data_IF_405977443461
#
_entry.id   IF_405977443461
#
_cell.length_a   1.000
_cell.length_b   1.000
_cell.length_c   1.000
_cell.angle_alpha   90.00
_cell.angle_beta   90.00
_cell.angle_gamma   90.00
#
_symmetry.space_group_name_H-M   'P 1'
#
loop_
_entity.id
_entity.type
_entity.pdbx_description
1 polymer ?
#
# COMPACT_ATOMS: atom_id res chain seq x y z
N UNK A 1 -4.82 -1.06 -40.44
CA UNK A 1 -5.03 -1.42 -39.33
C UNK A 1 -6.18 -1.83 -38.16
N UNK A 2 -6.83 -3.14 -38.62
CA UNK A 2 -8.28 -3.28 -38.14
C UNK A 2 -8.50 -2.82 -36.42
N UNK A 3 -9.07 -2.09 -35.71
CA UNK A 3 -9.27 -2.03 -34.33
C UNK A 3 -10.76 -2.77 -33.91
N UNK A 4 -10.77 -3.41 -32.69
CA UNK A 4 -11.85 -4.37 -32.48
C UNK A 4 -12.45 -3.88 -30.88
N UNK A 5 -13.62 -3.81 -30.99
CA UNK A 5 -14.30 -2.69 -29.94
C UNK A 5 -14.36 -4.34 -28.89
N UNK A 6 -13.98 -4.09 -27.35
CA UNK A 6 -14.26 -5.36 -26.29
C UNK A 6 -14.51 -5.07 -25.67
N UNK A 7 -15.13 -5.48 -24.32
CA UNK A 7 -15.82 -5.21 -22.84
C UNK A 7 -14.57 -5.19 -21.80
N UNK A 8 -14.36 -4.85 -20.66
CA UNK A 8 -13.44 -5.03 -19.92
C UNK A 8 -14.25 -6.21 -19.11
N UNK A 9 -13.92 -7.88 -18.57
CA UNK A 9 -15.00 -8.12 -17.81
C UNK A 9 -14.73 -7.49 -16.22
N UNK A 10 -13.96 -6.84 -15.92
CA UNK A 10 -13.92 -6.38 -14.49
C UNK A 10 -14.12 -4.99 -14.06
N UNK A 11 -14.78 -4.18 -15.15
CA UNK A 11 -15.45 -3.11 -14.82
C UNK A 11 -16.52 -2.38 -15.59
N UNK A 12 -17.00 -3.13 -17.03
CA UNK A 12 -17.65 -3.23 -18.01
C UNK A 12 -17.19 -2.21 -19.10
N UNK A 13 -15.96 -1.47 -18.66
CA UNK A 13 -15.67 -0.34 -19.46
C UNK A 13 -15.55 -0.82 -20.76
N UNK A 14 -15.43 0.26 -22.15
CA UNK A 14 -15.47 -0.53 -23.20
C UNK A 14 -14.39 0.21 -23.80
N UNK A 15 -13.65 -0.48 -24.96
CA UNK A 15 -11.83 -0.43 -25.03
C UNK A 15 -11.92 -1.04 -26.31
N UNK A 16 -11.07 -0.12 -26.99
CA UNK A 16 -11.12 -0.09 -28.50
C UNK A 16 -8.87 -1.05 -28.61
N UNK A 17 -9.28 -2.23 -29.00
CA UNK A 17 -7.77 -2.64 -29.15
C UNK A 17 -7.76 -3.12 -30.86
N UNK A 18 -6.41 -3.12 -30.59
CA UNK A 18 -5.96 -3.68 -32.29
C UNK A 18 -6.67 -5.17 -32.39
N UNK A 19 -7.08 -5.59 -33.79
CA UNK A 19 -7.32 -6.84 -33.96
C UNK A 19 -6.59 -7.84 -33.71
N UNK A 20 -5.21 -7.32 -33.24
CA UNK A 20 -3.60 -8.88 -33.28
C UNK A 20 -3.77 -9.23 -31.73
N UNK A 21 -4.21 -8.23 -30.52
CA UNK A 21 -3.72 -8.41 -29.83
C UNK A 21 -4.35 -9.31 -28.90
N UNK A 22 -3.98 -10.39 -28.58
CA UNK A 22 -4.94 -11.59 -27.93
C UNK A 22 -5.26 -11.10 -25.93
N UNK A 23 -3.59 -10.43 -25.49
CA UNK A 23 -3.86 -9.93 -24.31
C UNK A 23 -4.18 -8.35 -24.19
N UNK A 24 -4.97 -8.06 -23.34
CA UNK A 24 -5.35 -7.14 -23.04
C UNK A 24 -5.64 -6.48 -21.64
N UNK A 25 -4.96 -4.94 -21.18
CA UNK A 25 -4.89 -4.52 -19.55
C UNK A 25 -6.07 -3.62 -19.97
N UNK A 26 -6.90 -3.51 -19.13
CA UNK A 26 -7.81 -2.47 -19.37
C UNK A 26 -7.07 -1.11 -18.37
N UNK A 27 -7.22 0.15 -19.04
CA UNK A 27 -6.56 1.48 -18.35
C UNK A 27 -7.30 1.85 -17.23
N UNK A 28 -8.56 1.59 -16.72
CA UNK A 28 -9.58 2.17 -15.97
C UNK A 28 -9.01 1.06 -14.16
N UNK A 29 -9.41 -0.27 -14.97
CA UNK A 29 -9.37 -1.51 -13.32
C UNK A 29 -8.17 -2.00 -13.57
N UNK A 30 -7.25 -1.97 -14.38
CA UNK A 30 -5.93 -2.52 -14.22
C UNK A 30 -6.30 -4.33 -14.95
N UNK A 31 -7.56 -4.89 -14.47
CA UNK A 31 -7.65 -6.40 -15.02
C UNK A 31 -6.91 -6.51 -16.31
N UNK A 32 -6.63 -7.55 -16.18
CA UNK A 32 -5.70 -8.46 -17.63
C UNK A 32 -6.54 -9.44 -17.66
N UNK A 33 -6.74 -9.76 -19.48
CA UNK A 33 -7.65 -11.12 -19.90
C UNK A 33 -7.07 -11.22 -21.27
N UNK A 34 -7.54 -12.06 -21.59
CA UNK A 34 -7.30 -13.12 -23.04
C UNK A 34 -8.65 -12.51 -23.90
N UNK A 35 -8.22 -11.68 -24.92
CA UNK A 35 -9.79 -11.51 -25.75
C UNK A 35 -10.37 -12.77 -26.20
N UNK A 36 -9.75 -13.70 -26.72
CA UNK A 36 -10.24 -14.93 -26.50
C UNK A 36 -10.88 -15.62 -25.88
N UNK A 37 -9.97 -16.08 -24.60
CA UNK A 37 -11.10 -16.12 -23.41
C UNK A 37 -11.25 -15.10 -22.16
N UNK A 38 -12.66 -14.58 -22.26
CA UNK A 38 -12.74 -13.61 -21.20
C UNK A 38 -12.80 -13.87 -19.40
N UNK A 39 -13.28 -15.18 -19.72
CA UNK A 39 -14.06 -16.04 -18.47
C UNK A 39 -12.31 -16.07 -17.60
N UNK A 40 -11.51 -16.31 -18.15
CA UNK A 40 -10.26 -16.37 -17.69
C UNK A 40 -9.33 -15.13 -16.80
N UNK A 41 -10.19 -14.42 -16.71
CA UNK A 41 -10.02 -12.89 -16.41
C UNK A 41 -8.93 -13.21 -15.72
N UNK A 42 -8.09 -12.27 -15.25
CA UNK A 42 -7.63 -12.35 -13.74
C UNK A 42 -7.88 -10.42 -12.94
N UNK A 43 -8.76 -10.78 -12.63
CA UNK A 43 -10.03 -9.54 -11.81
C UNK A 43 -8.74 -8.72 -10.92
N UNK A 44 -8.79 -7.91 -10.77
CA UNK A 44 -7.84 -6.91 -10.21
C UNK A 44 -9.02 -6.51 -9.01
N UNK A 45 -7.37 -6.49 -7.61
CA UNK A 45 -8.43 -6.02 -6.79
C UNK A 45 -9.15 -4.46 -6.49
N UNK A 46 -8.90 -3.35 -7.62
CA UNK A 46 -9.02 -2.16 -8.03
C UNK A 46 -10.38 -2.13 -8.66
N UNK A 47 -10.84 -3.21 -9.44
CA UNK A 47 -12.09 -4.02 -10.25
C UNK A 47 -12.97 -4.67 -9.49
N UNK A 48 -12.40 -5.34 -8.25
CA UNK A 48 -13.70 -5.48 -7.49
C UNK A 48 -14.14 -4.43 -6.40
N UNK A 49 -13.11 -3.37 -6.29
CA UNK A 49 -13.85 -2.38 -5.65
C UNK A 49 -14.73 -1.44 -6.14
N UNK A 50 -14.53 -0.97 -7.51
CA UNK A 50 -15.69 -0.49 -8.84
C UNK A 50 -16.46 -1.31 -8.44
N UNK A 51 -16.89 -2.67 -8.60
CA UNK A 51 -17.53 -2.99 -8.89
C UNK A 51 -18.90 -3.30 -7.41
N UNK A 52 -18.26 -2.98 -6.83
CA UNK A 52 -19.12 -3.06 -4.73
C UNK A 52 -19.41 -1.60 -5.06
N UNK A 53 -18.74 -0.59 -5.39
CA UNK A 53 -18.99 0.58 -5.67
C UNK A 53 -20.21 1.35 -6.52
N UNK A 54 -20.86 0.58 -7.86
CA UNK A 54 -21.81 0.52 -8.23
C UNK A 54 -22.89 0.01 -8.29
N UNK A 55 -23.34 -0.27 -6.90
CA UNK A 55 -24.78 -1.31 -6.45
C UNK A 55 -25.04 -0.06 -6.18
N UNK A 56 -26.46 0.07 -6.65
CA UNK A 56 -27.41 1.66 -6.20
C UNK A 56 -28.14 1.78 -4.97
N UNK A 57 -27.42 2.86 -4.42
CA UNK A 57 -28.20 3.12 -3.09
C UNK A 57 -29.20 4.21 -3.46
N UNK A 58 -30.40 3.96 -3.17
CA UNK A 58 -31.51 4.58 -3.52
C UNK A 58 -31.75 6.46 -3.42
N UNK A 59 -31.74 6.91 -4.18
CA UNK A 59 -31.56 8.39 -4.42
C UNK A 59 -32.45 9.17 -2.81
N UNK A 60 -32.17 10.38 -2.02
CA UNK A 60 -32.30 11.31 -1.63
C UNK A 60 -32.25 12.27 -2.01
N UNK A 61 -32.75 12.81 -2.63
CA UNK A 61 -32.40 14.55 -3.36
C UNK A 61 -32.49 15.62 -2.20
N UNK A 62 -31.60 16.46 -2.23
CA UNK A 62 -31.66 17.45 -1.61
C UNK A 62 -30.72 18.65 -2.44
N UNK A 63 -31.16 20.01 -3.04
CA UNK A 63 -31.08 20.83 -3.67
C UNK A 63 -30.74 21.26 -2.45
N UNK A 64 -29.29 22.09 -2.68
CA UNK A 64 -29.13 23.64 -2.04
C UNK A 64 -28.06 23.82 -3.59
N UNK A 65 -28.42 24.99 -4.23
CA UNK A 65 -28.11 26.61 -4.78
C UNK A 65 -27.10 27.34 -4.50
N UNK A 66 -26.17 27.45 -4.69
CA UNK A 66 -25.32 28.94 -4.93
C UNK A 66 -23.89 28.96 -5.73
N UNK A 67 -24.36 29.41 -6.50
CA UNK A 67 -22.99 29.95 -7.78
C UNK A 67 -21.88 30.84 -7.28
N UNK A 68 -20.39 30.99 -8.34
CA UNK A 68 -20.03 31.61 -9.27
C UNK A 68 -19.48 33.12 -8.02
N UNK A 69 -18.08 33.01 -7.92
CA UNK A 69 -17.47 34.14 -8.39
C UNK A 69 -15.52 34.00 -8.17
N UNK A 70 -14.64 34.27 -8.68
CA UNK A 70 -14.47 35.63 -9.41
C UNK A 70 -13.37 35.56 -10.83
N UNK A 71 -13.50 35.23 -11.89
CA UNK A 71 -12.34 35.31 -12.68
C UNK A 71 -11.89 37.02 -13.40
N UNK A 72 -11.14 37.65 -12.14
CA UNK A 72 -10.41 38.89 -12.53
C UNK A 72 -9.51 39.20 -11.39
N UNK A 73 -7.78 39.56 -12.92
CA UNK A 73 -6.93 39.97 -11.98
C UNK A 73 -5.41 39.49 -12.28
N UNK A 74 -4.83 39.18 -13.36
CA UNK A 74 -3.94 39.02 -14.15
C UNK A 74 -2.94 39.62 -14.52
N UNK A 75 -2.99 41.19 -13.85
CA UNK A 75 -1.64 41.96 -14.37
C UNK A 75 -1.34 42.69 -13.19
N UNK A 76 -0.87 42.44 -12.10
CA UNK A 76 -0.62 42.91 -10.60
C UNK A 76 0.07 42.11 -10.17
N UNK A 77 0.00 40.62 -10.36
CA UNK A 77 0.81 39.67 -9.01
C UNK A 77 2.31 39.53 -8.87
N UNK A 78 3.05 39.87 -9.93
CA UNK A 78 4.47 39.86 -9.86
C UNK A 78 5.39 40.59 -9.23
N UNK A 79 4.98 41.90 -8.84
CA UNK A 79 5.96 42.54 -7.96
C UNK A 79 5.52 42.42 -6.60
N UNK A 80 4.37 41.84 -5.77
CA UNK A 80 4.09 41.54 -4.60
C UNK A 80 4.70 40.35 -4.42
N UNK A 81 5.12 39.62 -5.34
CA UNK A 81 6.00 38.08 -4.96
C UNK A 81 7.27 37.76 -3.89
N UNK A 82 7.85 38.89 -5.25
CA UNK A 82 9.31 39.67 -4.94
C UNK A 82 9.65 40.25 -3.84
N UNK A 83 8.51 40.63 -2.96
CA UNK A 83 8.84 41.35 -1.83
C UNK A 83 8.41 40.23 -0.75
N UNK A 84 7.33 39.34 -0.86
CA UNK A 84 7.31 38.12 0.32
C UNK A 84 8.50 37.47 0.27
N UNK A 85 9.42 36.82 -1.01
CA UNK A 85 10.64 36.23 -0.87
C UNK A 85 11.47 37.05 -0.12
N UNK A 86 11.70 38.47 -0.31
CA UNK A 86 12.78 39.32 0.37
C UNK A 86 12.75 38.70 1.96
N UNK A 87 11.24 39.01 2.46
CA UNK A 87 11.14 38.60 3.97
C UNK A 87 11.15 37.61 4.69
N UNK A 88 10.58 36.47 3.45
CA UNK A 88 10.85 34.99 4.31
C UNK A 88 12.36 34.26 4.54
N UNK A 89 13.27 35.19 3.57
CA UNK A 89 14.49 34.71 3.69
C UNK A 89 15.25 35.05 4.83
N UNK A 90 14.92 36.42 5.68
CA UNK A 90 15.38 36.82 6.90
C UNK A 90 14.72 36.41 8.09
N UNK A 91 13.29 35.23 8.06
CA UNK A 91 12.83 34.42 8.80
C UNK A 91 13.01 32.76 9.08
N UNK A 92 14.24 32.74 8.24
CA UNK A 92 14.65 31.41 8.59
C UNK A 92 16.32 31.31 9.08
N UNK A 93 16.63 32.20 9.93
CA UNK A 93 17.72 32.19 11.24
C UNK A 93 17.05 31.60 12.27
N UNK A 94 15.96 30.98 12.59
CA UNK A 94 15.64 30.10 13.91
C UNK A 94 15.58 29.14 13.20
N UNK A 95 16.55 28.34 14.11
CA UNK A 95 17.02 26.60 14.12
C UNK A 95 15.73 26.45 14.74
N UNK A 96 14.45 25.86 14.24
CA UNK A 96 13.07 25.10 14.86
C UNK A 96 13.80 24.09 15.93
N UNK A 97 13.29 24.24 17.34
CA UNK A 97 13.91 23.60 18.55
C UNK A 97 13.24 22.34 18.20
N UNK A 98 14.44 20.86 18.48
CA UNK A 98 14.02 20.02 18.61
C UNK A 98 12.34 19.57 18.27
N UNK A 99 11.86 18.85 17.32
CA UNK A 99 10.62 18.36 17.01
C UNK A 99 10.12 17.72 18.62
N UNK A 100 9.36 18.23 18.93
CA UNK A 100 9.10 17.93 20.35
C UNK A 100 8.54 16.30 20.14
N UNK A 101 9.41 15.27 20.35
CA UNK A 101 9.13 13.86 20.65
C UNK A 101 7.65 13.99 20.89
N UNK A 102 6.59 12.78 19.82
CA UNK A 102 5.54 13.33 19.58
C UNK A 102 5.32 12.04 21.19
N UNK A 103 5.23 12.46 21.77
CA UNK A 103 5.01 11.25 22.95
C UNK A 103 3.59 10.31 22.34
N UNK A 104 3.89 9.24 21.63
CA UNK A 104 3.19 8.56 21.39
C UNK A 104 2.24 7.52 22.91
N UNK A 105 1.10 7.48 23.02
CA UNK A 105 0.45 7.10 24.00
C UNK A 105 1.15 5.88 24.59
N UNK A 106 1.57 5.59 25.69
CA UNK A 106 2.39 4.41 26.28
C UNK A 106 1.23 3.30 26.32
N UNK A 107 1.76 2.84 24.89
CA UNK A 107 0.77 1.46 24.71
C UNK A 107 1.23 0.27 25.25
N UNK A 108 0.79 -0.17 26.68
CA UNK A 108 1.39 -0.67 27.65
C UNK A 108 1.72 -2.37 26.59
N UNK A 109 3.01 -3.05 26.43
CA UNK A 109 3.55 -3.60 25.78
C UNK A 109 2.79 -4.94 26.03
N UNK A 110 1.86 -5.38 25.78
CA UNK A 110 1.42 -6.76 26.04
C UNK A 110 1.91 -7.75 25.67
N UNK A 111 1.82 -9.18 26.26
CA UNK A 111 2.72 -10.45 25.42
C UNK A 111 1.85 -10.46 24.60
N UNK A 112 3.01 -10.67 23.32
CA UNK A 112 2.34 -10.89 21.83
C UNK A 112 1.62 -12.39 22.38
N UNK A 113 0.54 -12.41 21.48
CA UNK A 113 -0.16 -13.61 21.13
C UNK A 113 0.39 -14.40 20.11
N UNK A 114 1.07 -15.33 20.22
CA UNK A 114 1.12 -15.84 18.52
C UNK A 114 -0.21 -15.69 17.96
N UNK A 115 -0.17 -15.59 16.43
CA UNK A 115 -1.58 -15.65 15.47
C UNK A 115 -1.43 -16.98 15.19
N UNK A 116 -2.57 -17.74 15.41
CA UNK A 116 -2.60 -19.25 14.94
C UNK A 116 -2.56 -19.29 13.30
N UNK A 117 -1.76 -20.22 13.41
CA UNK A 117 -1.35 -20.59 12.00
C UNK A 117 -1.47 -21.85 11.55
N UNK A 118 -1.20 -22.11 10.46
CA UNK A 118 -1.74 -23.76 9.17
C UNK A 118 -0.16 -23.54 9.20
N UNK A 119 0.59 -25.05 9.35
CA UNK A 119 1.78 -25.60 9.15
C UNK A 119 1.42 -26.10 7.45
N UNK A 120 2.30 -25.16 6.48
CA UNK A 120 2.24 -25.84 5.49
C UNK A 120 3.12 -27.23 5.04
N UNK A 121 3.10 -27.67 4.46
CA UNK A 121 3.31 -28.90 3.77
C UNK A 121 5.00 -28.85 2.86
N UNK A 122 5.58 -28.34 3.35
CA UNK A 122 6.97 -28.01 3.08
C UNK A 122 8.11 -28.73 4.23
N UNK A 123 9.19 -29.05 4.17
CA UNK A 123 10.32 -29.01 4.99
C UNK A 123 10.46 -27.84 5.84
N UNK A 124 10.47 -27.74 7.50
CA UNK A 124 10.77 -27.28 8.46
C UNK A 124 11.70 -25.75 7.47
N UNK A 125 13.23 -26.37 7.34
CA UNK A 125 14.31 -25.49 6.72
C UNK A 125 13.63 -24.71 5.52
N UNK A 126 12.71 -25.35 4.63
CA UNK A 126 12.20 -24.63 3.49
C UNK A 126 11.33 -23.14 3.60
N UNK A 127 10.69 -23.83 5.10
CA UNK A 127 9.75 -23.02 5.51
C UNK A 127 10.53 -21.67 5.77
N UNK A 128 11.50 -22.35 7.11
CA UNK A 128 12.86 -21.28 7.36
C UNK A 128 13.26 -20.28 6.83
N UNK A 129 13.71 -20.72 4.86
CA UNK A 129 14.50 -20.30 4.20
C UNK A 129 13.07 -18.97 2.99
N UNK A 130 12.01 -19.21 3.25
CA UNK A 130 11.15 -18.59 2.53
C UNK A 130 10.95 -17.49 3.50
N UNK A 131 11.15 -17.65 4.84
CA UNK A 131 10.57 -16.72 5.73
C UNK A 131 12.01 -15.59 5.96
N UNK A 132 13.00 -16.16 5.51
CA UNK A 132 14.26 -15.24 5.47
C UNK A 132 14.34 -14.53 4.83
N UNK A 133 14.14 -15.09 3.52
CA UNK A 133 13.57 -14.39 1.71
C UNK A 133 12.54 -13.44 2.25
N UNK A 134 11.63 -13.44 2.67
CA UNK A 134 10.61 -12.79 3.19
C UNK A 134 11.22 -11.18 3.98
N UNK A 135 11.55 -11.74 4.83
CA UNK A 135 12.06 -11.01 6.02
C UNK A 135 13.34 -9.89 5.16
N UNK A 136 14.20 -10.20 4.52
CA UNK A 136 15.12 -9.22 3.31
C UNK A 136 14.42 -8.65 2.57
N UNK A 137 13.09 -8.85 2.12
CA UNK A 137 11.73 -8.23 1.22
C UNK A 137 11.77 -7.05 2.05
N UNK A 138 10.74 -7.46 3.02
CA UNK A 138 10.08 -6.63 3.59
C UNK A 138 11.07 -5.34 4.44
N UNK A 139 11.96 -5.51 4.60
CA UNK A 139 12.65 -4.24 4.90
C UNK A 139 12.99 -3.27 3.90
N UNK A 140 12.96 -3.31 2.55
CA UNK A 140 13.76 -2.60 1.81
C UNK A 140 12.51 -2.21 1.80
N UNK A 141 11.27 -2.68 1.83
CA UNK A 141 9.39 -2.52 1.03
C UNK A 141 9.12 -2.11 2.31
N UNK A 142 7.85 -2.73 2.95
CA UNK A 142 6.92 -2.06 4.05
C UNK A 142 7.23 -1.95 5.35
N UNK A 143 8.75 -2.29 5.51
CA UNK A 143 9.35 -1.43 6.59
C UNK A 143 9.95 -0.90 6.49
N UNK A 144 10.30 -0.39 5.15
CA UNK A 144 11.15 1.59 5.18
C UNK A 144 10.30 2.43 5.48
N UNK A 145 10.54 3.32 6.72
CA UNK A 145 9.79 4.18 6.94
C UNK A 145 10.41 5.43 6.31
N UNK A 146 8.81 6.02 5.54
CA UNK A 146 8.70 7.05 4.62
C UNK A 146 8.97 8.35 5.57
N UNK A 147 10.13 9.19 5.50
CA UNK A 147 10.36 10.41 5.57
C UNK A 147 9.41 11.44 5.31
N UNK A 148 8.30 11.15 4.64
CA UNK A 148 7.16 12.61 3.95
C UNK A 148 6.16 12.92 4.49
N UNK A 149 5.70 13.84 5.37
CA UNK A 149 4.80 13.99 6.01
C UNK A 149 3.76 13.09 5.31
N UNK A 150 3.12 12.94 6.83
CA UNK A 150 1.69 12.03 7.11
C UNK A 150 0.48 12.67 6.33
N UNK A 151 -0.21 12.10 5.66
CA UNK A 151 -1.70 12.74 5.46
C UNK A 151 -1.46 13.30 3.77
N UNK A 152 0.16 13.40 3.11
CA UNK A 152 0.33 14.20 1.71
C UNK A 152 0.09 13.32 0.32
N UNK A 153 -0.42 13.87 -0.31
CA UNK A 153 -0.71 13.08 -1.66
C UNK A 153 0.79 12.41 -2.35
N UNK A 154 1.54 12.66 -2.02
CA UNK A 154 3.40 11.87 -2.19
C UNK A 154 3.20 10.61 -1.67
N UNK A 155 3.43 10.61 -0.31
CA UNK A 155 3.25 9.91 1.08
C UNK A 155 2.29 8.89 0.63
N UNK A 156 1.18 9.06 0.58
CA UNK A 156 -0.24 7.90 -0.25
C UNK A 156 0.31 7.00 -1.29
N UNK A 157 0.53 7.90 -2.32
CA UNK A 157 1.20 7.46 -3.56
C UNK A 157 2.24 6.32 -3.35
N UNK A 158 3.48 6.92 -2.67
CA UNK A 158 4.77 6.01 -1.61
C UNK A 158 4.14 4.78 -1.50
N UNK A 159 2.90 5.07 -0.37
CA UNK A 159 2.61 3.86 0.47
C UNK A 159 2.09 3.05 -0.54
N UNK A 160 0.98 3.24 -1.19
CA UNK A 160 0.66 2.62 -2.14
C UNK A 160 1.19 1.81 -3.34
N UNK A 161 2.39 2.30 -3.90
CA UNK A 161 3.57 2.10 -4.59
C UNK A 161 4.25 0.80 -3.88
N UNK A 162 4.67 1.14 -3.02
CA UNK A 162 5.31 -0.07 -2.15
C UNK A 162 4.71 -1.01 -1.42
N UNK A 163 3.42 -0.90 -1.35
CA UNK A 163 2.26 -2.04 -0.89
C UNK A 163 2.13 -2.81 -1.96
N UNK A 164 1.62 -2.12 -3.79
CA UNK A 164 1.92 -3.42 -4.81
C UNK A 164 2.99 -3.79 -5.00
N UNK A 165 4.10 -3.28 -4.58
CA UNK A 165 5.40 -3.74 -5.14
C UNK A 165 5.38 -4.98 -4.06
N UNK A 166 5.20 -5.21 -2.22
CA UNK A 166 5.10 -5.86 -1.91
C UNK A 166 4.63 -7.05 -2.42
N UNK A 167 3.46 -6.74 -3.03
CA UNK A 167 1.88 -8.14 -3.66
C UNK A 167 2.68 -8.60 -4.37
N UNK A 168 2.88 -7.74 -5.41
CA UNK A 168 4.12 -8.46 -7.11
C UNK A 168 5.11 -9.27 -6.40
N UNK A 169 6.00 -8.84 -5.22
CA UNK A 169 7.06 -9.62 -4.62
C UNK A 169 6.41 -10.87 -4.18
N UNK A 170 5.63 -10.76 -3.04
CA UNK A 170 5.14 -11.86 -3.17
C UNK A 170 4.19 -12.89 -3.98
N UNK A 171 3.93 -12.56 -4.40
CA UNK A 171 3.27 -13.75 -5.59
C UNK A 171 4.39 -14.10 -6.35
N UNK A 172 5.60 -13.74 -6.75
CA UNK A 172 7.32 -14.20 -7.42
C UNK A 172 7.27 -15.11 -6.25
N UNK A 173 7.14 -14.73 -5.39
CA UNK A 173 7.69 -16.07 -3.96
C UNK A 173 7.16 -17.38 -3.87
N UNK A 174 5.80 -16.85 -4.19
CA UNK A 174 5.23 -18.13 -4.21
C UNK A 174 4.98 -19.12 -5.46
N UNK A 175 5.46 -18.24 -6.63
CA UNK A 175 5.52 -18.90 -7.89
C UNK A 175 7.06 -19.60 -7.63
N UNK A 176 7.89 -18.88 -7.24
CA UNK A 176 9.55 -19.43 -7.05
C UNK A 176 9.60 -20.44 -6.16
N UNK A 177 8.61 -20.91 -5.36
CA UNK A 177 8.48 -22.14 -4.21
C UNK A 177 7.38 -23.09 -4.82
N UNK A 178 6.49 -22.64 -5.94
CA UNK A 178 5.69 -23.65 -6.16
C UNK A 178 4.34 -24.16 -5.25
N UNK A 179 4.19 -23.22 -4.39
CA UNK A 179 3.40 -23.20 -3.28
C UNK A 179 2.07 -21.58 -3.19
N UNK A 180 1.30 -21.50 -3.08
CA UNK A 180 -0.01 -20.51 -3.22
C UNK A 180 0.31 -19.55 -1.99
N UNK A 181 0.27 -18.17 -2.49
CA UNK A 181 0.80 -17.05 -1.85
C UNK A 181 -0.13 -16.86 -0.45
N UNK A 182 -1.19 -17.77 -0.27
CA UNK A 182 -1.46 -18.12 1.25
C UNK A 182 -1.27 -19.03 2.00
N UNK A 183 -0.14 -19.51 1.37
CA UNK A 183 0.94 -20.52 2.20
C UNK A 183 2.12 -20.04 2.60
N UNK A 184 2.50 -18.67 1.70
CA UNK A 184 3.45 -18.05 2.58
C UNK A 184 3.29 -16.98 3.48
N UNK A 185 1.84 -16.96 3.26
CA UNK A 185 1.46 -16.02 4.84
C UNK A 185 1.31 -17.06 5.76
N UNK A 186 0.60 -18.04 5.52
CA UNK A 186 1.02 -18.76 6.90
C UNK A 186 2.22 -19.06 7.45
N UNK A 187 3.36 -18.99 6.18
CA UNK A 187 4.76 -19.66 6.57
C UNK A 187 5.17 -18.08 7.10
N UNK A 188 4.99 -16.80 6.97
CA UNK A 188 5.35 -15.64 7.49
C UNK A 188 4.13 -16.02 9.63
N UNK A 189 3.23 -16.13 9.66
CA UNK A 189 2.76 -16.32 10.95
C UNK A 189 3.41 -17.31 11.51
N UNK A 190 4.12 -18.56 11.09
CA UNK A 190 4.57 -19.79 12.09
C UNK A 190 5.68 -19.24 12.10
N UNK A 191 6.70 -18.48 10.90
CA UNK A 191 8.14 -17.95 11.74
C UNK A 191 8.30 -17.14 12.49
N UNK A 192 6.54 -16.48 12.60
CA UNK A 192 6.65 -15.31 12.97
C UNK A 192 6.27 -15.51 15.08
N UNK A 193 5.32 -16.57 15.21
CA UNK A 193 5.19 -17.31 16.23
C UNK A 193 5.82 -17.85 16.88
N UNK A 194 7.21 -18.59 15.89
CA UNK A 194 8.41 -19.65 16.62
C UNK A 194 9.49 -18.74 16.29
N UNK A 195 9.21 -17.38 16.30
CA UNK A 195 10.67 -16.36 16.45
C UNK A 195 11.98 -17.09 15.28
N UNK A 196 11.64 -17.53 13.97
CA UNK A 196 12.70 -17.48 13.29
C UNK A 196 13.57 -16.26 12.86
N UNK A 197 13.14 -15.19 13.14
CA UNK A 197 13.99 -13.61 13.12
C UNK A 197 13.90 -12.85 14.70
N UNK A 198 15.15 -12.62 15.68
CA UNK A 198 14.57 -12.15 16.90
C UNK A 198 14.78 -10.86 16.54
N UNK A 199 15.32 -10.36 15.33
CA UNK A 199 15.60 -9.03 14.83
C UNK A 199 14.71 -7.90 15.26
N UNK A 200 14.38 -7.02 15.48
CA UNK A 200 13.16 -5.94 15.47
C UNK A 200 12.36 -5.85 14.30
N UNK A 201 11.04 -5.31 14.18
CA UNK A 201 10.53 -4.91 13.20
C UNK A 201 10.35 -3.42 13.12
N UNK A 202 10.02 -3.63 12.10
CA UNK A 202 9.98 -1.57 11.81
C UNK A 202 9.17 -0.66 12.53
N UNK A 203 9.33 0.14 13.12
CA UNK A 203 8.71 1.50 13.48
C UNK A 203 7.90 2.48 12.25
N UNK A 204 7.56 1.37 10.93
CA UNK A 204 7.15 2.16 9.85
C UNK A 204 5.78 2.29 10.02
N UNK A 205 5.39 3.72 9.24
CA UNK A 205 3.86 3.65 9.92
C UNK A 205 2.98 3.87 8.16
N UNK A 206 2.30 3.55 7.78
CA UNK A 206 1.33 3.49 7.17
C UNK A 206 -0.47 4.12 7.30
N UNK A 207 -0.59 5.24 6.54
CA UNK A 207 -1.93 5.50 7.10
C UNK A 207 -2.07 5.98 8.34
N UNK A 208 -0.92 6.73 9.00
CA UNK A 208 -0.98 6.66 10.57
C UNK A 208 -0.72 6.05 11.18
N UNK A 209 -1.12 4.73 10.70
CA UNK A 209 -0.65 3.18 11.62
C UNK A 209 0.38 2.55 11.98
N UNK A 210 0.96 2.48 13.11
CA UNK A 210 1.79 0.81 12.64
C UNK A 210 2.27 -0.29 12.01
N UNK A 211 2.44 -0.39 11.19
CA UNK A 211 2.60 -1.76 9.94
C UNK A 211 2.70 -3.07 11.03
N UNK A 212 3.85 -2.74 12.57
CA UNK A 212 3.92 -4.10 13.14
C UNK A 212 3.50 -3.19 14.26
N UNK A 213 2.82 -4.00 15.56
CA UNK A 213 2.84 -3.68 16.89
C UNK A 213 4.13 -3.44 17.51
N UNK A 214 4.53 -2.05 18.38
CA UNK A 214 5.38 -2.03 18.99
C UNK A 214 5.80 -3.32 19.67
N UNK A 215 5.25 -4.13 20.19
CA UNK A 215 5.68 -5.10 21.03
C UNK A 215 6.39 -6.00 19.76
N UNK A 216 6.54 -5.95 18.35
CA UNK A 216 7.44 -6.78 17.67
C UNK A 216 8.46 -5.53 17.36
N UNK A 217 8.31 -4.07 17.17
CA UNK A 217 9.29 -3.20 17.00
C UNK A 217 10.54 -2.72 18.02
N UNK A 218 10.53 -3.60 19.28
CA UNK A 218 11.38 -3.24 19.98
C UNK A 218 12.42 -4.17 20.09
N UNK A 219 11.81 -5.40 19.45
CA UNK A 219 12.79 -6.87 19.60
C UNK A 219 12.89 -7.81 20.80
N UNK A 220 13.08 -9.10 20.28
CA UNK A 220 12.73 -9.82 21.20
C UNK A 220 13.40 -9.80 22.49
N UNK A 221 14.65 -8.63 22.95
CA UNK A 221 15.10 -8.40 23.94
C UNK A 221 13.92 -7.95 25.79
N UNK A 222 12.46 -8.27 25.22
CA UNK A 222 11.99 -8.21 25.71
C UNK A 222 11.10 -9.58 25.76
N UNK A 223 11.25 -10.51 25.35
CA UNK A 223 10.43 -11.76 25.15
C UNK A 223 10.14 -12.41 26.80
N UNK A 224 8.82 -12.23 27.24
CA UNK A 224 8.80 -13.20 28.63
C UNK A 224 9.15 -14.38 28.57
N UNK A 225 9.13 -15.20 27.42
CA UNK A 225 9.24 -16.42 26.78
C UNK A 225 11.12 -16.93 27.01
N UNK A 226 11.95 -16.13 27.37
CA UNK A 226 13.31 -16.48 27.42
C UNK A 226 13.16 -16.32 28.89
N UNK A 227 13.44 -17.49 29.54
CA UNK A 227 13.50 -18.06 30.58
C UNK A 227 14.84 -18.72 30.91
#
# INVERSE_FOLDING_TARGET
MSIRRIQCPGCDATLNVAATMTNVKCPTCATVWNVGNPSAAQISVTAKQMRQAAEPEPVKDKASTQNMAIVAGLVGGAMVLLAFIGLTVMMLGQSPPPSAASTEPEETIKPRQPQPYRVVKLPEEQRMRIYADYRTVARTTVETPLILPQGTRARKSLEVMLEKTYDRELVAFAALHDIEVDDVQEIIKEGDAKVWDDRPRSNAVRDGKRVYSKEMSEGWEKNPNVK
#
